data_IF_081617315797
#
_entry.id   IF_081617315797
#
_cell.length_a   1.000
_cell.length_b   1.000
_cell.length_c   1.000
_cell.angle_alpha   90.00
_cell.angle_beta   90.00
_cell.angle_gamma   90.00
#
_symmetry.space_group_name_H-M   'P 1'
#
loop_
_entity.id
_entity.type
_entity.pdbx_description
1 polymer ?
#
# COMPACT_ATOMS: atom_id res chain seq x y z
N UNK A 1 8.40 8.71 37.41
CA UNK A 1 9.22 8.82 35.88
C UNK A 1 8.14 8.17 35.16
N UNK A 2 8.03 8.06 33.82
CA UNK A 2 6.77 8.06 32.81
C UNK A 2 7.63 6.80 32.20
N UNK A 3 7.40 5.57 32.41
CA UNK A 3 8.15 4.64 32.08
C UNK A 3 7.45 4.36 30.31
N UNK A 4 8.36 4.45 29.71
CA UNK A 4 8.48 4.39 28.37
C UNK A 4 8.96 2.49 27.83
N UNK A 5 8.18 1.82 27.15
CA UNK A 5 8.51 0.52 26.97
C UNK A 5 7.87 0.59 25.43
N UNK A 6 9.44 -0.08 24.74
CA UNK A 6 8.92 -0.44 23.12
C UNK A 6 9.01 -2.31 23.66
N UNK A 7 7.68 -2.66 22.96
CA UNK A 7 6.88 -3.90 22.85
C UNK A 7 6.42 -4.26 22.00
N UNK A 8 6.05 -6.19 21.82
CA UNK A 8 4.78 -6.16 20.39
C UNK A 8 3.76 -6.45 21.65
N UNK A 9 3.15 -6.56 20.96
CA UNK A 9 1.28 -6.05 21.45
C UNK A 9 0.77 -7.90 21.83
N UNK A 10 -0.12 -7.88 23.10
CA UNK A 10 -0.36 -9.18 23.22
C UNK A 10 -2.23 -9.04 22.48
N UNK A 11 -2.97 -10.43 22.53
CA UNK A 11 -4.58 -10.20 21.99
C UNK A 11 -4.77 -8.84 22.98
N UNK A 12 -4.91 -9.04 24.03
CA UNK A 12 -5.70 -7.60 24.72
C UNK A 12 -5.41 -6.69 24.13
N UNK A 13 -4.20 -6.20 23.46
CA UNK A 13 -3.88 -4.75 23.14
C UNK A 13 -4.50 -4.54 22.05
N UNK A 14 -5.32 -5.13 20.88
CA UNK A 14 -6.09 -5.52 19.78
C UNK A 14 -7.17 -4.18 20.00
N UNK A 15 -8.07 -4.30 20.68
CA UNK A 15 -8.76 -3.34 20.94
C UNK A 15 -8.47 -1.75 20.80
N UNK A 16 -7.14 -1.74 21.60
CA UNK A 16 -6.15 -0.25 21.75
C UNK A 16 -5.56 0.10 20.16
N UNK A 17 -4.64 -0.92 19.71
CA UNK A 17 -4.54 -1.00 18.48
C UNK A 17 -5.57 -0.24 17.33
N UNK A 18 -6.44 -1.23 16.93
CA UNK A 18 -7.77 -0.49 16.30
C UNK A 18 -8.09 0.61 17.02
N UNK A 19 -8.29 1.01 17.87
CA UNK A 19 -8.80 2.49 18.13
C UNK A 19 -7.82 4.14 17.49
N UNK A 20 -6.74 3.40 18.09
CA UNK A 20 -5.59 4.38 17.49
C UNK A 20 -5.60 4.08 16.54
N UNK A 21 -5.47 3.34 15.54
CA UNK A 21 -5.48 3.26 14.11
C UNK A 21 -7.08 4.09 13.37
N UNK A 22 -8.24 3.75 14.22
CA UNK A 22 -8.96 4.57 13.40
C UNK A 22 -8.85 6.33 14.29
N UNK A 23 -8.69 6.42 14.80
CA UNK A 23 -8.38 8.20 15.17
C UNK A 23 -7.24 8.96 14.88
N UNK A 24 -6.56 7.74 13.75
CA UNK A 24 -5.25 8.54 13.42
C UNK A 24 -5.45 8.39 11.79
N UNK A 25 -6.25 7.37 11.42
CA UNK A 25 -6.63 7.13 9.69
C UNK A 25 -7.84 6.86 9.16
N UNK A 26 -8.65 7.28 10.19
CA UNK A 26 -9.77 7.61 9.61
C UNK A 26 -10.75 6.34 9.02
N UNK A 27 -9.70 5.16 9.28
CA UNK A 27 -10.79 4.17 8.43
C UNK A 27 -11.53 3.12 9.15
N UNK A 28 -12.39 2.48 8.49
CA UNK A 28 -13.87 2.04 8.96
C UNK A 28 -14.14 0.52 9.64
N UNK A 29 -14.33 0.24 10.16
CA UNK A 29 -14.23 -1.42 10.86
C UNK A 29 -14.19 -2.23 9.80
N UNK A 30 -14.54 -2.30 8.85
CA UNK A 30 -14.69 -2.84 7.51
C UNK A 30 -13.03 -3.62 7.36
N UNK A 31 -12.41 -2.42 7.13
CA UNK A 31 -11.03 -2.33 6.57
C UNK A 31 -10.05 -3.17 7.43
N UNK A 32 -10.54 -2.64 8.91
CA UNK A 32 -9.78 -3.06 9.47
C UNK A 32 -9.80 -4.66 10.13
N UNK A 33 -11.02 -4.60 10.25
CA UNK A 33 -11.41 -6.38 10.36
C UNK A 33 -10.81 -7.25 9.31
N UNK A 34 -10.83 -6.49 7.89
CA UNK A 34 -9.76 -7.39 7.04
C UNK A 34 -8.10 -7.59 7.55
N UNK A 35 -7.92 -6.03 7.49
CA UNK A 35 -6.53 -6.32 7.75
C UNK A 35 -5.67 -6.68 9.36
N UNK A 36 -6.94 -6.86 10.46
CA UNK A 36 -6.58 -7.72 11.57
C UNK A 36 -6.66 -9.37 10.99
N UNK A 37 -7.19 -9.51 9.99
CA UNK A 37 -7.51 -10.84 9.86
C UNK A 37 -6.33 -11.41 9.10
N UNK A 38 -5.99 -10.97 7.97
CA UNK A 38 -4.88 -10.91 6.92
C UNK A 38 -3.77 -10.70 7.00
N UNK A 39 -3.57 -9.23 7.71
CA UNK A 39 -1.98 -8.77 7.70
C UNK A 39 -1.20 -8.56 8.98
N UNK A 40 -2.41 -8.73 10.05
CA UNK A 40 -1.71 -7.95 11.44
C UNK A 40 -0.80 -9.62 11.46
N UNK A 41 0.36 -9.36 12.43
CA UNK A 41 0.81 -9.95 12.88
C UNK A 41 1.68 -9.50 13.89
N UNK A 42 1.93 -9.66 15.52
CA UNK A 42 1.58 -9.35 16.92
C UNK A 42 3.46 -9.64 16.76
N UNK A 43 4.01 -10.70 16.60
CA UNK A 43 5.29 -10.56 16.36
C UNK A 43 6.31 -9.60 15.41
N UNK A 44 5.39 -8.65 14.50
CA UNK A 44 6.07 -7.79 13.49
C UNK A 44 4.81 -7.09 13.76
N UNK A 45 4.67 -6.58 14.87
CA UNK A 45 4.12 -5.44 15.39
C UNK A 45 4.62 -4.66 16.45
N UNK A 46 4.90 -3.60 16.58
CA UNK A 46 5.57 -2.65 17.50
C UNK A 46 5.14 -1.31 17.97
N UNK A 47 5.31 -1.54 19.42
CA UNK A 47 4.29 -0.68 20.08
C UNK A 47 4.99 0.06 21.46
N UNK A 48 4.68 1.30 21.55
CA UNK A 48 5.10 2.51 22.53
C UNK A 48 3.94 2.51 24.07
N UNK A 49 4.11 2.03 25.02
CA UNK A 49 3.01 2.05 25.90
C UNK A 49 3.96 3.08 26.65
N UNK A 50 3.03 4.34 27.44
CA UNK A 50 3.35 5.46 28.82
C UNK A 50 2.13 4.61 29.72
N UNK A 51 2.85 4.45 30.50
CA UNK A 51 1.76 3.73 31.81
C UNK A 51 0.41 2.91 31.57
N UNK A 52 1.05 1.92 30.37
CA UNK A 52 0.13 0.75 30.36
C UNK A 52 -0.47 1.11 29.26
N UNK A 53 -0.83 2.42 28.21
CA UNK A 53 -1.44 3.26 27.48
C UNK A 53 -0.13 3.08 25.73
N UNK A 54 -1.38 2.45 25.46
CA UNK A 54 -0.62 2.46 23.96
C UNK A 54 -0.57 3.96 23.34
N UNK A 55 0.20 4.45 23.40
CA UNK A 55 0.76 5.53 22.77
C UNK A 55 1.49 5.82 21.22
N UNK A 56 1.69 5.20 20.19
CA UNK A 56 2.71 4.75 19.41
C UNK A 56 2.37 3.35 18.89
N UNK A 57 2.06 3.26 17.77
CA UNK A 57 2.44 1.99 16.79
C UNK A 57 3.34 2.09 15.49
N UNK A 58 3.32 1.00 15.46
CA UNK A 58 4.16 0.59 13.79
C UNK A 58 3.25 -0.88 13.20
N UNK A 59 3.82 -1.15 12.30
CA UNK A 59 3.38 -2.52 11.56
C UNK A 59 4.50 -2.69 10.80
N UNK A 60 4.88 -4.12 10.83
CA UNK A 60 5.47 -4.44 9.19
C UNK A 60 4.80 -5.55 8.81
N UNK A 61 5.18 -5.87 7.68
CA UNK A 61 4.50 -6.45 7.09
C UNK A 61 5.52 -7.37 5.83
N UNK A 62 5.89 -8.48 6.09
CA UNK A 62 7.30 -9.30 5.24
C UNK A 62 6.52 -9.68 4.09
N UNK A 63 6.86 -9.64 2.67
CA UNK A 63 6.72 -9.97 1.43
C UNK A 63 8.32 -9.89 0.60
N UNK A 64 7.92 -10.44 -0.62
CA UNK A 64 8.68 -10.88 -1.52
C UNK A 64 8.91 -9.59 -2.50
N UNK A 65 10.24 -9.03 -2.23
CA UNK A 65 10.54 -8.19 -3.47
C UNK A 65 11.22 -9.09 -4.86
N UNK A 66 10.15 -8.82 -6.00
CA UNK A 66 11.36 -9.48 -7.43
C UNK A 66 11.95 -8.44 -8.03
N UNK A 67 13.21 -8.04 -8.42
CA UNK A 67 13.97 -7.85 -9.25
C UNK A 67 15.00 -8.28 -9.87
N UNK A 68 14.92 -8.27 -11.22
CA UNK A 68 15.26 -8.85 -12.15
C UNK A 68 15.76 -10.47 -11.95
N UNK A 69 14.69 -11.32 -11.86
CA UNK A 69 14.67 -12.38 -10.91
C UNK A 69 15.23 -12.69 -10.20
N UNK A 70 15.64 -11.65 -9.01
CA UNK A 70 16.35 -11.98 -7.83
C UNK A 70 14.89 -11.92 -6.76
N UNK A 71 15.03 -12.67 -5.63
CA UNK A 71 13.81 -12.53 -4.50
C UNK A 71 14.98 -12.05 -3.58
N UNK A 72 14.00 -10.82 -3.47
CA UNK A 72 14.67 -10.09 -1.98
C UNK A 72 13.75 -10.01 -1.03
N UNK A 73 13.82 -10.74 0.40
CA UNK A 73 13.04 -10.56 1.49
C UNK A 73 12.78 -8.89 1.89
N UNK A 74 11.62 -8.15 1.65
CA UNK A 74 11.03 -6.86 2.32
C UNK A 74 10.32 -6.81 2.89
N UNK A 75 10.28 -5.73 3.84
CA UNK A 75 9.23 -5.15 4.97
C UNK A 75 8.64 -3.78 4.39
N UNK A 76 7.94 -4.15 3.89
CA UNK A 76 6.19 -3.00 4.52
C UNK A 76 6.13 -2.79 5.76
N UNK A 77 6.66 -1.20 5.74
CA UNK A 77 5.97 -0.20 7.12
C UNK A 77 4.90 0.27 7.31
N UNK A 78 3.97 0.09 7.93
CA UNK A 78 2.53 0.53 7.55
C UNK A 78 2.12 0.75 8.86
N UNK A 79 0.76 1.99 9.01
CA UNK A 79 0.37 2.03 10.16
C UNK A 79 1.14 2.89 11.30
N UNK A 80 2.10 3.66 10.83
CA UNK A 80 3.12 4.30 11.59
C UNK A 80 2.20 5.30 12.55
N UNK A 81 1.82 5.22 13.58
CA UNK A 81 0.95 6.14 14.39
C UNK A 81 1.28 6.81 15.34
N UNK A 82 1.08 8.18 16.28
CA UNK A 82 1.50 8.56 17.35
C UNK A 82 0.13 8.96 17.77
N UNK A 83 -0.29 8.65 18.96
CA UNK A 83 -1.76 9.37 19.33
C UNK A 83 -1.70 10.82 19.65
N UNK A 84 -2.42 11.86 19.82
CA UNK A 84 -2.31 13.44 19.25
C UNK A 84 -1.73 13.60 20.44
N UNK A 85 -2.12 13.28 21.42
CA UNK A 85 -1.33 14.01 22.91
C UNK A 85 -0.08 13.70 23.26
N UNK A 86 0.38 12.32 22.07
CA UNK A 86 2.00 11.78 22.60
C UNK A 86 2.32 12.54 21.22
N UNK A 87 2.04 13.38 20.62
CA UNK A 87 3.07 13.39 19.71
C UNK A 87 4.50 14.91 20.72
N UNK A 88 5.28 15.02 19.23
CA UNK A 88 6.64 15.64 19.90
C UNK A 88 7.26 15.06 20.66
N UNK A 89 7.04 13.84 21.08
CA UNK A 89 7.76 12.93 21.94
C UNK A 89 9.29 11.79 21.30
N UNK A 90 9.23 11.94 19.61
CA UNK A 90 9.82 11.09 18.82
C UNK A 90 9.91 9.97 19.08
N UNK A 91 8.24 9.25 19.68
CA UNK A 91 7.85 7.79 19.54
C UNK A 91 7.77 7.61 18.05
N UNK A 92 7.43 7.83 16.89
CA UNK A 92 7.51 7.31 15.43
C UNK A 92 9.34 6.89 15.26
N UNK A 93 9.57 8.35 15.70
CA UNK A 93 11.17 7.93 14.92
C UNK A 93 11.49 6.79 16.15
N UNK A 94 11.48 6.52 17.41
CA UNK A 94 11.83 5.23 17.91
C UNK A 94 11.39 3.89 17.53
N UNK A 95 10.24 3.75 17.19
CA UNK A 95 9.60 2.58 16.56
C UNK A 95 10.17 2.59 15.26
N UNK A 96 10.76 3.20 14.39
CA UNK A 96 11.04 3.17 13.19
C UNK A 96 12.88 2.73 13.34
N UNK A 97 13.37 3.13 14.30
CA UNK A 97 14.56 3.11 14.25
C UNK A 97 14.73 1.79 15.40
N UNK A 98 13.74 1.06 16.27
CA UNK A 98 14.30 -0.30 16.57
C UNK A 98 13.69 -1.04 15.58
N UNK A 99 12.53 -0.84 14.77
CA UNK A 99 12.17 -1.71 13.89
C UNK A 99 13.74 -2.21 12.37
N UNK A 100 13.52 -1.36 12.14
CA UNK A 100 15.16 -1.34 10.99
C UNK A 100 16.40 -2.28 12.08
N UNK A 101 16.53 -2.01 13.12
CA UNK A 101 17.49 -2.73 14.22
C UNK A 101 16.66 -3.84 14.71
N UNK A 102 16.10 -4.47 14.77
CA UNK A 102 15.44 -5.39 15.00
C UNK A 102 14.71 -6.55 14.10
N UNK A 103 14.69 -6.26 12.88
CA UNK A 103 14.53 -7.07 11.54
C UNK A 103 15.70 -7.34 10.69
N UNK A 104 16.69 -8.02 11.43
CA UNK A 104 18.19 -7.80 10.60
C UNK A 104 18.21 -8.86 9.35
N UNK A 105 17.02 -9.79 8.96
CA UNK A 105 17.08 -10.62 8.11
C UNK A 105 16.44 -9.77 6.77
N UNK A 106 15.86 -8.36 6.62
CA UNK A 106 15.54 -7.67 5.55
C UNK A 106 16.36 -7.37 4.84
N UNK A 107 16.31 -7.23 3.34
CA UNK A 107 17.04 -6.80 2.41
C UNK A 107 16.60 -5.21 2.18
N UNK A 108 15.38 -5.28 2.08
CA UNK A 108 14.77 -4.19 1.77
C UNK A 108 13.59 -3.76 2.71
N UNK A 109 13.89 -2.18 3.49
CA UNK A 109 12.61 -2.10 3.92
C UNK A 109 11.84 -0.38 3.29
N UNK A 110 10.78 -0.44 2.92
CA UNK A 110 9.75 0.05 2.44
C UNK A 110 8.08 0.43 2.83
N UNK A 111 7.93 1.70 2.80
CA UNK A 111 7.01 2.85 3.09
C UNK A 111 6.42 3.29 1.64
N UNK A 112 5.20 3.93 2.06
CA UNK A 112 4.24 4.76 1.62
C UNK A 112 3.86 5.59 2.37
N UNK A 113 4.17 7.05 2.39
CA UNK A 113 3.99 8.47 2.75
C UNK A 113 2.95 8.73 2.74
N UNK A 114 1.95 8.49 3.68
CA UNK A 114 0.63 9.64 3.78
C UNK A 114 0.29 10.74 3.03
N UNK A 115 2.04 11.94 3.10
CA UNK A 115 1.63 13.17 2.56
C UNK A 115 3.41 13.45 1.97
N UNK A 116 3.16 14.07 0.73
CA UNK A 116 4.58 14.30 0.45
C UNK A 116 5.49 14.61 1.62
N UNK A 117 5.34 15.77 2.33
CA UNK A 117 5.99 16.23 3.39
C UNK A 117 6.35 14.73 4.45
N UNK A 118 6.12 13.73 4.35
CA UNK A 118 6.99 12.98 5.04
C UNK A 118 8.03 12.21 4.36
N UNK A 119 8.48 12.35 2.91
CA UNK A 119 9.55 12.12 2.66
C UNK A 119 10.71 12.62 3.24
N UNK A 120 10.80 13.62 3.39
CA UNK A 120 12.00 14.51 4.31
C UNK A 120 11.95 13.77 5.93
N UNK A 121 10.65 13.47 6.31
CA UNK A 121 10.82 12.73 7.91
C UNK A 121 11.90 11.41 7.90
N UNK A 122 11.01 10.62 6.80
CA UNK A 122 11.86 9.38 6.05
C UNK A 122 13.28 9.64 5.81
N UNK A 123 13.39 10.35 5.44
CA UNK A 123 14.97 10.63 5.08
C UNK A 123 16.25 10.67 6.15
N UNK A 124 15.74 11.42 6.97
CA UNK A 124 16.09 10.86 8.41
C UNK A 124 16.69 9.58 9.26
N UNK A 125 16.05 8.45 8.21
CA UNK A 125 16.39 7.09 8.44
C UNK A 125 16.77 6.24 7.79
N UNK A 126 17.32 7.46 6.41
CA UNK A 126 17.95 6.75 5.64
C UNK A 126 17.43 6.13 3.90
N UNK A 127 15.74 6.31 4.53
CA UNK A 127 14.80 5.90 3.06
C UNK A 127 15.15 7.29 2.20
N UNK A 128 14.80 7.13 1.43
CA UNK A 128 15.10 7.41 -0.73
C UNK A 128 13.59 7.15 -1.51
N UNK A 129 13.59 8.19 -2.15
CA UNK A 129 12.19 7.87 -3.19
C UNK A 129 12.38 6.49 -3.76
N UNK A 130 11.37 5.52 -3.73
CA UNK A 130 11.85 4.31 -4.17
C UNK A 130 10.93 4.10 -5.51
N UNK A 131 9.27 4.17 -5.81
CA UNK A 131 8.15 4.18 -6.99
C UNK A 131 7.82 5.63 -7.34
N UNK A 132 7.05 5.91 -8.60
CA UNK A 132 7.09 7.50 -8.94
C UNK A 132 5.41 7.20 -9.46
N UNK A 133 4.10 7.72 -9.28
CA UNK A 133 3.32 7.58 -9.82
C UNK A 133 2.92 9.22 -10.69
N UNK A 134 2.30 9.45 -11.34
CA UNK A 134 1.43 10.43 -12.19
C UNK A 134 0.06 10.29 -11.71
N UNK A 135 -0.79 11.18 -11.24
CA UNK A 135 -2.55 10.77 -11.18
C UNK A 135 -2.66 11.80 -12.27
N UNK A 136 -3.20 11.21 -13.49
CA UNK A 136 -3.51 11.33 -14.73
C UNK A 136 -5.19 11.80 -14.53
N UNK A 137 -6.02 13.04 -15.11
CA UNK A 137 -7.51 13.32 -14.49
C UNK A 137 -7.65 12.59 -16.20
N UNK A 138 -8.67 12.03 -15.77
CA UNK A 138 -9.65 11.43 -17.31
C UNK A 138 -11.10 11.95 -17.50
N UNK A 139 -10.99 12.82 -18.18
CA UNK A 139 -12.11 13.89 -18.87
C UNK A 139 -13.38 12.60 -18.93
N UNK A 140 -14.51 13.02 -19.01
CA UNK A 140 -15.51 11.96 -19.11
C UNK A 140 -15.83 12.06 -20.89
N UNK A 141 -16.16 10.87 -21.47
CA UNK A 141 -16.07 11.16 -22.93
C UNK A 141 -16.70 9.34 -23.41
N UNK A 142 -17.49 9.77 -24.72
CA UNK A 142 -18.16 8.21 -25.23
C UNK A 142 -17.06 7.64 -25.81
N UNK A 143 -17.36 6.14 -25.43
CA UNK A 143 -16.51 5.33 -25.56
C UNK A 143 -17.20 4.11 -26.67
N UNK A 144 -17.14 3.74 -28.07
CA UNK A 144 -18.29 3.19 -28.76
C UNK A 144 -17.96 1.62 -28.70
N UNK A 145 -16.91 1.29 -28.43
CA UNK A 145 -16.86 -0.02 -28.02
C UNK A 145 -15.46 -0.38 -26.48
N UNK A 146 -15.74 -1.42 -26.06
CA UNK A 146 -14.35 -1.96 -24.97
C UNK A 146 -13.90 -3.53 -25.16
N UNK A 147 -13.12 -3.59 -24.75
CA UNK A 147 -12.60 -5.24 -24.45
C UNK A 147 -13.78 -5.60 -24.05
N UNK A 148 -13.99 -7.39 -24.38
CA UNK A 148 -14.49 -8.72 -23.29
C UNK A 148 -13.92 -8.23 -22.49
N UNK A 149 -14.50 -8.51 -20.89
CA UNK A 149 -14.15 -8.86 -19.85
C UNK A 149 -14.95 -9.22 -18.64
N UNK A 150 -14.55 -9.93 -17.55
CA UNK A 150 -15.24 -10.77 -16.64
C UNK A 150 -14.57 -9.66 -15.52
N UNK A 151 -16.01 -9.65 -14.10
CA UNK A 151 -16.15 -8.65 -13.37
C UNK A 151 -15.58 -10.37 -12.16
N UNK A 152 -14.94 -9.92 -11.52
CA UNK A 152 -14.14 -10.75 -10.27
C UNK A 152 -13.04 -11.65 -9.79
N UNK A 153 -12.87 -12.43 -9.46
CA UNK A 153 -11.38 -12.87 -8.69
C UNK A 153 -10.88 -14.01 -9.69
N UNK A 154 -9.88 -13.99 -10.12
CA UNK A 154 -9.22 -15.33 -10.61
C UNK A 154 -7.51 -15.12 -10.28
N UNK A 155 -7.18 -15.80 -8.81
CA UNK A 155 -5.90 -15.37 -9.02
C UNK A 155 -4.90 -15.89 -9.94
N UNK A 156 -4.90 -17.14 -11.11
CA UNK A 156 -4.13 -17.46 -11.90
C UNK A 156 -4.08 -16.54 -12.65
N UNK A 157 -5.39 -15.56 -13.32
CA UNK A 157 -4.65 -14.95 -14.11
C UNK A 157 -4.33 -13.61 -13.81
N UNK A 158 -4.82 -12.83 -12.75
CA UNK A 158 -4.01 -11.59 -11.82
C UNK A 158 -2.41 -12.24 -11.49
N UNK A 159 -2.43 -13.20 -11.15
CA UNK A 159 -0.82 -13.07 -10.85
C UNK A 159 -0.08 -13.54 -12.17
N UNK A 160 -0.39 -14.25 -13.35
CA UNK A 160 0.00 -14.30 -14.41
C UNK A 160 0.58 -12.91 -15.13
N UNK A 161 -0.87 -12.21 -14.92
CA UNK A 161 -0.40 -10.45 -15.86
C UNK A 161 0.04 -9.68 -15.00
N UNK A 162 0.02 -10.06 -13.67
CA UNK A 162 1.10 -8.75 -12.59
C UNK A 162 2.38 -9.62 -12.93
N UNK A 163 3.02 -10.48 -12.91
CA UNK A 163 4.30 -11.16 -13.01
C UNK A 163 4.75 -10.72 -14.69
N UNK A 164 3.79 -11.02 -15.66
CA UNK A 164 4.26 -10.40 -17.09
C UNK A 164 4.37 -8.90 -17.50
N UNK A 165 3.34 -8.19 -16.86
CA UNK A 165 3.28 -6.17 -16.85
C UNK A 165 4.13 -5.24 -15.85
N UNK A 166 4.76 -6.42 -14.70
CA UNK A 166 5.70 -5.49 -13.54
C UNK A 166 7.09 -5.92 -13.93
N UNK A 167 7.58 -5.71 -14.93
CA UNK A 167 9.02 -6.01 -15.46
C UNK A 167 10.13 -4.79 -14.12
N UNK A 168 11.36 -5.38 -13.86
CA UNK A 168 12.09 -4.53 -13.00
C UNK A 168 11.53 -5.31 -11.45
N UNK A 169 11.35 -4.16 -10.35
CA UNK A 169 10.90 -4.64 -9.38
C UNK A 169 9.46 -4.14 -9.03
N UNK A 170 9.46 -5.27 -8.26
CA UNK A 170 7.86 -5.20 -7.92
C UNK A 170 7.70 -6.44 -6.49
N UNK A 171 6.30 -5.97 -6.18
CA UNK A 171 6.08 -6.98 -4.76
C UNK A 171 5.28 -7.73 -5.52
N UNK A 172 5.82 -9.11 -4.84
CA UNK A 172 5.25 -10.52 -5.50
C UNK A 172 3.99 -10.73 -4.40
N UNK A 173 2.71 -10.72 -5.05
CA UNK A 173 1.41 -11.45 -4.38
C UNK A 173 1.49 -12.71 -4.25
N UNK A 174 1.01 -13.22 -2.96
CA UNK A 174 0.51 -13.92 -2.65
C UNK A 174 -1.46 -14.43 -3.11
N UNK A 175 -2.10 -15.84 -3.21
CA UNK A 175 -3.09 -15.53 -3.31
C UNK A 175 -4.52 -14.66 -1.89
N UNK A 176 -3.74 -14.75 -0.87
CA UNK A 176 -3.89 -13.97 0.16
C UNK A 176 -3.64 -12.62 -0.35
N UNK A 177 -3.24 -12.05 -0.56
CA UNK A 177 -3.01 -10.28 -1.13
C UNK A 177 -3.69 -10.13 -2.20
N UNK A 178 -3.75 -10.99 -3.21
CA UNK A 178 -4.76 -10.52 -4.27
C UNK A 178 -6.46 -10.70 -3.59
N UNK A 179 -6.28 -11.60 -2.83
CA UNK A 179 -7.46 -12.03 -2.31
C UNK A 179 -8.12 -10.44 -1.30
N UNK A 180 -6.76 -10.32 -0.20
CA UNK A 180 -7.05 -9.28 0.40
C UNK A 180 -7.49 -7.93 -0.12
N UNK A 181 -7.04 -7.67 -1.06
CA UNK A 181 -7.34 -6.64 -2.83
C UNK A 181 -8.31 -6.32 -3.12
N UNK A 182 -8.93 -7.83 -3.67
CA UNK A 182 -10.06 -7.79 -3.39
C UNK A 182 -11.29 -7.63 -3.06
N UNK A 183 -11.06 -8.16 -1.62
CA UNK A 183 -12.04 -7.87 -0.64
C UNK A 183 -12.23 -6.74 -0.03
N UNK A 184 -10.97 -5.74 -0.68
CA UNK A 184 -10.64 -4.07 -0.19
C UNK A 184 -11.85 -3.30 -1.14
N UNK A 185 -11.81 -3.59 -2.41
CA UNK A 185 -11.85 -3.13 -3.50
C UNK A 185 -13.51 -3.68 -4.17
N UNK A 186 -13.25 -4.69 -4.70
CA UNK A 186 -14.17 -5.50 -5.05
C UNK A 186 -14.54 -5.44 -6.72
N UNK A 187 -13.37 -4.56 -7.23
CA UNK A 187 -13.44 -3.82 -8.73
C UNK A 187 -12.59 -4.04 -9.40
N UNK A 188 -12.54 -5.56 -9.90
CA UNK A 188 -11.57 -5.97 -10.54
C UNK A 188 -12.35 -6.37 -12.03
N UNK A 189 -11.77 -5.94 -12.74
CA UNK A 189 -12.16 -6.25 -14.29
C UNK A 189 -10.79 -7.36 -14.88
N UNK A 190 -11.14 -8.19 -15.41
CA UNK A 190 -10.26 -9.22 -16.20
C UNK A 190 -10.04 -9.18 -17.53
N UNK A 191 -9.50 -9.04 -18.66
CA UNK A 191 -9.51 -8.77 -19.88
C UNK A 191 -8.83 -10.30 -20.02
N UNK A 192 -8.41 -10.47 -21.44
CA UNK A 192 -8.02 -11.36 -22.07
C UNK A 192 -6.18 -11.70 -21.66
N UNK A 193 -5.81 -10.15 -21.88
CA UNK A 193 -4.49 -9.41 -21.75
C UNK A 193 -3.92 -9.19 -20.37
N UNK A 194 -4.93 -8.69 -19.66
CA UNK A 194 -4.76 -8.40 -18.19
C UNK A 194 -6.02 -7.85 -17.40
N UNK A 195 -5.90 -7.02 -16.82
CA UNK A 195 -6.49 -6.75 -15.81
C UNK A 195 -7.02 -5.20 -15.23
N UNK A 196 -7.62 -4.61 -15.00
CA UNK A 196 -7.63 -3.47 -14.24
C UNK A 196 -8.02 -3.85 -12.88
N UNK A 197 -8.00 -3.27 -11.87
CA UNK A 197 -8.49 -2.39 -10.18
C UNK A 197 -9.03 -1.14 -10.23
N UNK A 198 -10.02 -0.94 -10.08
CA UNK A 198 -10.53 0.70 -9.43
C UNK A 198 -11.62 0.51 -8.07
N UNK A 199 -11.75 1.67 -7.83
CA UNK A 199 -12.78 2.14 -7.14
C UNK A 199 -13.23 3.45 -7.53
N UNK A 200 -14.66 3.39 -6.88
CA UNK A 200 -15.80 4.81 -7.11
C UNK A 200 -15.86 5.28 -5.04
N UNK A 201 -15.11 6.14 -5.05
CA UNK A 201 -15.88 6.87 -3.53
C UNK A 201 -15.84 8.47 -3.91
N UNK A 202 -16.84 9.45 -3.04
CA UNK A 202 -17.45 10.44 -3.62
C UNK A 202 -17.79 10.63 -4.55
N UNK A 203 -18.09 9.45 -5.03
CA UNK A 203 -18.61 10.63 -7.21
C UNK A 203 -17.22 10.37 -7.84
N UNK A 204 -15.93 9.84 -7.56
CA UNK A 204 -14.49 9.76 -8.01
C UNK A 204 -14.49 8.76 -8.51
N UNK A 205 -14.00 8.84 -9.73
CA UNK A 205 -13.29 6.78 -9.96
C UNK A 205 -11.38 7.10 -9.94
N UNK A 206 -11.31 6.25 -9.25
CA UNK A 206 -9.83 5.50 -9.53
C UNK A 206 -9.46 4.43 -10.14
N UNK A 207 -8.64 4.48 -11.22
CA UNK A 207 -7.91 3.47 -11.26
C UNK A 207 -6.50 3.25 -10.52
N UNK A 208 -6.59 2.37 -9.55
CA UNK A 208 -5.52 2.30 -9.00
C UNK A 208 -4.38 1.42 -9.36
N UNK A 209 -4.77 0.21 -10.18
CA UNK A 209 -3.43 -0.57 -10.59
C UNK A 209 -4.15 -1.03 -12.27
N UNK A 210 -3.41 -1.36 -13.36
CA UNK A 210 -4.03 -1.50 -14.40
C UNK A 210 -2.45 -2.46 -15.15
N UNK A 211 -2.78 -3.38 -15.93
CA UNK A 211 -1.95 -4.32 -16.63
C UNK A 211 -2.05 -4.75 -18.19
N UNK A 212 -3.22 -3.94 -18.87
CA UNK A 212 -3.11 -3.47 -19.80
C UNK A 212 -3.07 -2.53 -20.69
N UNK A 213 -2.80 -1.95 -21.63
CA UNK A 213 -2.33 -0.90 -22.27
C UNK A 213 -2.96 0.63 -21.24
N UNK A 214 -2.50 1.54 -21.91
CA UNK A 214 -2.80 2.61 -21.08
C UNK A 214 -3.62 3.20 -21.76
N UNK A 215 -3.65 2.93 -23.14
CA UNK A 215 -5.13 3.37 -24.16
C UNK A 215 -5.88 2.69 -23.47
N UNK A 216 -6.02 1.63 -23.62
CA UNK A 216 -7.15 0.76 -23.14
C UNK A 216 -7.83 1.18 -21.58
N UNK A 217 -6.53 1.13 -20.57
CA UNK A 217 -6.90 1.89 -19.17
C UNK A 217 -7.91 2.84 -19.48
N UNK A 218 -7.40 4.00 -20.22
CA UNK A 218 -8.69 5.01 -20.55
C UNK A 218 -10.02 5.04 -20.86
N UNK A 219 -9.85 4.14 -21.90
CA UNK A 219 -10.85 4.07 -22.42
C UNK A 219 -12.01 3.36 -21.45
N UNK A 220 -11.46 2.62 -20.96
CA UNK A 220 -12.35 1.66 -19.89
C UNK A 220 -12.67 2.63 -18.52
N UNK A 221 -11.41 3.44 -17.99
CA UNK A 221 -12.10 4.69 -17.13
C UNK A 221 -13.07 5.48 -17.45
N UNK A 222 -13.41 6.15 -19.18
CA UNK A 222 -14.35 6.65 -19.89
C UNK A 222 -15.73 5.99 -19.51
N UNK A 223 -15.28 4.68 -19.87
CA UNK A 223 -16.61 3.72 -20.24
C UNK A 223 -17.29 3.61 -18.79
N UNK A 224 -16.53 3.41 -17.44
CA UNK A 224 -16.86 3.61 -16.30
C UNK A 224 -17.36 4.42 -15.78
N UNK A 225 -16.84 5.94 -16.04
CA UNK A 225 -17.28 7.33 -15.45
C UNK A 225 -18.94 7.45 -16.52
N UNK A 226 -18.88 7.29 -17.68
CA UNK A 226 -20.52 7.33 -18.32
C UNK A 226 -21.22 6.28 -17.80
N UNK A 227 -20.74 4.71 -17.54
CA UNK A 227 -22.13 3.86 -16.77
C UNK A 227 -22.53 4.72 -15.53
N UNK A 228 -21.49 4.93 -15.16
CA UNK A 228 -22.04 5.63 -12.97
C UNK A 228 -21.87 7.11 -13.00
N UNK A 229 -22.36 7.44 -13.95
CA UNK A 229 -22.83 9.02 -14.24
C UNK A 229 -21.67 10.19 -13.27
N UNK A 230 -20.25 9.72 -13.71
CA UNK A 230 -18.98 9.89 -13.01
C UNK A 230 -19.07 11.78 -13.76
N UNK A 231 -18.51 12.66 -12.71
CA UNK A 231 -17.85 13.90 -14.17
C UNK A 231 -16.25 13.98 -13.50
N UNK A 232 -15.61 13.39 -12.81
CA UNK A 232 -14.32 12.75 -12.45
C UNK A 232 -13.91 11.50 -12.42
N UNK A 233 -12.72 11.32 -13.00
CA UNK A 233 -11.92 9.94 -13.00
C UNK A 233 -9.95 10.38 -12.83
N UNK A 234 -9.68 9.43 -12.55
CA UNK A 234 -8.30 9.74 -12.42
C UNK A 234 -7.60 8.05 -12.66
N UNK A 235 -6.36 8.04 -12.94
CA UNK A 235 -5.51 6.71 -13.24
C UNK A 235 -4.26 6.97 -12.72
N UNK A 236 -3.62 6.38 -12.03
CA UNK A 236 -2.35 6.15 -11.22
C UNK A 236 -1.64 5.48 -12.43
N UNK A 237 -0.82 6.80 -13.16
CA UNK A 237 0.10 6.11 -14.01
C UNK A 237 1.63 5.48 -13.77
N UNK A 238 2.14 4.25 -13.98
CA UNK A 238 3.52 4.09 -13.23
C UNK A 238 4.42 4.85 -13.93
N UNK A 239 5.42 4.73 -13.50
CA UNK A 239 6.65 5.62 -14.09
C UNK A 239 6.75 6.86 -14.13
N UNK A 240 6.03 7.58 -13.73
CA UNK A 240 5.47 9.18 -13.46
C UNK A 240 6.69 9.91 -12.17
N UNK A 241 6.31 11.20 -12.29
CA UNK A 241 7.54 12.14 -11.33
C UNK A 241 6.97 12.50 -10.01
N UNK A 242 5.98 12.04 -9.70
CA UNK A 242 5.62 11.89 -8.29
C UNK A 242 6.36 10.76 -7.78
N UNK A 243 7.26 11.47 -6.19
CA UNK A 243 7.18 10.32 -5.52
C UNK A 243 5.88 9.49 -4.55
N UNK A 244 5.84 8.10 -4.90
CA UNK A 244 4.89 7.75 -4.25
C UNK A 244 5.31 6.57 -2.82
N UNK A 245 6.32 5.84 -3.06
CA UNK A 245 6.57 5.16 -2.08
C UNK A 245 8.38 5.83 -1.66
N UNK A 246 8.52 5.27 -0.77
CA UNK A 246 10.54 5.07 -0.18
C UNK A 246 10.66 4.12 -0.08
N UNK A 247 12.07 3.66 0.15
CA UNK A 247 13.18 2.65 0.45
C UNK A 247 14.13 2.88 1.01
N UNK A 248 15.01 1.95 2.10
CA UNK A 248 15.99 1.73 2.53
C UNK A 248 16.36 0.79 2.34
N UNK A 249 17.39 0.10 1.69
CA UNK A 249 18.14 -0.97 1.28
C UNK A 249 19.50 -1.36 1.57
N UNK A 250 19.88 -2.44 1.92
CA UNK A 250 21.65 -2.32 1.73
C UNK A 250 22.11 -2.71 0.57
N UNK A 251 21.23 -2.63 -0.52
CA UNK A 251 22.05 -2.96 -1.59
C UNK A 251 21.79 -1.75 -2.37
N UNK A 252 22.02 -1.80 -3.39
CA UNK A 252 21.87 -0.46 -4.73
C UNK A 252 20.96 -1.22 -5.16
N UNK A 253 19.57 -0.43 -5.53
CA UNK A 253 17.98 -0.02 -6.50
C UNK A 253 19.30 0.65 -8.07
N UNK A 254 18.90 -0.17 -9.06
CA UNK A 254 18.43 0.88 -10.03
C UNK A 254 17.58 1.07 -9.63
N UNK A 255 16.76 2.92 -10.12
CA UNK A 255 15.65 3.06 -10.03
C UNK A 255 15.03 2.96 -10.77
N UNK A 256 14.78 2.64 -12.13
CA UNK A 256 14.13 2.25 -13.55
C UNK A 256 13.06 0.80 -12.61
N UNK A 257 11.87 1.18 -13.11
CA UNK A 257 11.20 0.27 -13.24
C UNK A 257 9.95 -0.78 -12.07
N UNK A 258 10.29 0.14 -11.10
CA UNK A 258 9.86 -0.07 -9.55
C UNK A 258 8.70 0.15 -9.40
N UNK A 259 7.62 -1.09 -9.01
CA UNK A 259 6.24 -0.92 -8.68
C UNK A 259 6.23 -1.68 -7.32
N UNK A 260 5.31 -0.28 -6.53
CA UNK A 260 4.76 -0.61 -5.34
C UNK A 260 3.66 0.18 -5.09
N UNK A 261 2.69 -0.49 -5.33
CA UNK A 261 1.67 -0.11 -5.52
C UNK A 261 0.39 -1.09 -4.98
N UNK A 262 -1.06 -1.34 -4.41
CA UNK A 262 -2.01 -1.60 -3.85
C UNK A 262 -1.46 -2.30 -2.43
N UNK A 263 -0.80 -1.60 -1.46
CA UNK A 263 -0.28 -1.99 -0.47
C UNK A 263 -2.08 -1.68 0.35
N UNK A 264 -2.06 -2.56 1.18
CA UNK A 264 -3.17 -2.45 1.93
C UNK A 264 -2.95 -1.56 3.64
N UNK A 265 -2.78 -0.43 3.46
CA UNK A 265 -2.50 0.81 4.08
C UNK A 265 -3.10 1.86 4.03
#
# INVERSE_FOLDING_TARGET
MISTIITNPSEKDIPSLRKLWKDIFGDDDSYLDLFFRVKYNPELTFIIKENEEIVAMLYAEINTLVKNDKKLKGAYLCGIATKESARGKGYASKLIDYTLKSLKAIDVFYLIPAEESLFDYYKRFGFEPFSYFDKTEIQPGKVDKIPEYTEGFSYEKLNKFSESALNGCYVKRSYNDFKAIYDCYKRFMIFEDGYIVYYISKGILTITEYTVDFEIADSISKYLMEKNQLEKGYILKRNGKTPFSAYKSRESFDKTDIYVNLMLN
#
